data_IF_802819140163
#
_entry.id   IF_802819140163
#
_cell.length_a   1.000
_cell.length_b   1.000
_cell.length_c   1.000
_cell.angle_alpha   90.00
_cell.angle_beta   90.00
_cell.angle_gamma   90.00
#
_symmetry.space_group_name_H-M   'P 1'
#
loop_
_entity.id
_entity.type
_entity.pdbx_description
1 polymer ?
#
# COMPACT_ATOMS: atom_id res chain seq x y z
N UNK A 1 26.07 1.14 -19.99
CA UNK A 1 25.13 1.22 -18.95
C UNK A 1 23.73 1.58 -18.96
N UNK A 2 23.25 0.47 -18.20
CA UNK A 2 21.90 0.53 -18.27
C UNK A 2 21.27 1.00 -17.06
N UNK A 3 19.76 1.77 -17.02
CA UNK A 3 19.56 1.93 -15.92
C UNK A 3 19.07 0.87 -15.05
N UNK A 4 19.88 0.79 -13.26
CA UNK A 4 19.98 0.40 -12.52
C UNK A 4 18.25 0.09 -12.31
N UNK A 5 17.77 -0.82 -11.98
CA UNK A 5 16.64 -1.51 -11.46
C UNK A 5 16.41 -1.44 -10.17
N UNK A 6 15.11 -0.05 -10.10
CA UNK A 6 14.47 0.67 -8.57
C UNK A 6 14.39 -1.03 -7.67
N UNK A 7 15.59 -1.33 -7.16
CA UNK A 7 15.42 -2.36 -5.81
C UNK A 7 14.75 -1.71 -4.58
N UNK A 8 13.40 -2.71 -3.89
CA UNK A 8 12.62 -1.75 -2.96
C UNK A 8 13.68 -1.46 -1.71
N UNK A 9 13.52 -0.43 -1.18
CA UNK A 9 13.99 -0.13 -0.21
C UNK A 9 12.60 0.15 0.88
N UNK A 10 12.95 0.26 2.12
CA UNK A 10 12.04 0.03 3.94
C UNK A 10 10.50 1.06 3.44
N UNK A 11 9.83 0.13 3.84
CA UNK A 11 8.63 0.15 4.21
C UNK A 11 8.25 1.70 3.72
N UNK A 12 8.47 1.64 2.96
CA UNK A 12 7.80 3.46 1.96
C UNK A 12 6.55 3.34 2.23
N UNK A 13 5.66 4.26 3.07
CA UNK A 13 4.30 4.50 3.00
C UNK A 13 4.18 5.30 1.71
N UNK A 14 2.92 4.77 0.85
CA UNK A 14 2.54 5.39 -0.29
C UNK A 14 1.46 5.14 0.29
N UNK A 15 0.74 6.44 -0.54
CA UNK A 15 -1.16 7.10 -0.51
C UNK A 15 -1.39 7.64 -1.38
N UNK A 16 -2.34 7.30 -1.63
CA UNK A 16 -3.80 8.20 -2.47
C UNK A 16 -4.99 8.50 -1.51
N UNK A 17 -5.28 9.71 -1.40
CA UNK A 17 -6.04 10.38 -0.32
C UNK A 17 -6.86 11.61 -0.72
N UNK A 18 -8.12 11.58 -0.33
CA UNK A 18 -9.23 12.68 -0.43
C UNK A 18 -9.72 13.67 0.41
N UNK A 19 -8.85 14.98 0.01
CA UNK A 19 -9.76 15.94 0.68
C UNK A 19 -10.80 16.39 0.71
N UNK A 20 -11.51 16.46 1.28
CA UNK A 20 -12.50 17.87 1.28
C UNK A 20 -12.57 18.94 2.36
N UNK A 21 -13.02 19.84 1.51
CA UNK A 21 -13.24 21.30 1.39
C UNK A 21 -14.42 21.71 2.86
N UNK A 22 -13.83 21.98 3.94
CA UNK A 22 -14.91 22.81 5.06
C UNK A 22 -15.04 24.00 5.19
N UNK A 23 -14.48 24.70 4.41
CA UNK A 23 -14.88 26.28 4.37
C UNK A 23 -16.67 26.26 3.42
N UNK A 24 -17.31 26.88 3.86
CA UNK A 24 -18.95 27.38 4.09
C UNK A 24 -18.76 27.74 2.41
N UNK A 25 -17.84 28.35 2.16
CA UNK A 25 -18.04 29.24 0.52
C UNK A 25 -17.47 28.51 -0.03
N UNK A 26 -16.96 27.27 0.32
CA UNK A 26 -16.28 26.68 -0.84
C UNK A 26 -16.64 24.93 -0.46
N UNK A 27 -17.80 24.54 0.08
CA UNK A 27 -18.24 23.33 0.29
C UNK A 27 -18.48 22.55 -0.51
N UNK A 28 -18.70 21.55 -0.32
CA UNK A 28 -18.23 20.05 -0.95
C UNK A 28 -17.41 19.95 -2.40
N UNK A 29 -16.51 20.71 -2.57
CA UNK A 29 -14.72 20.84 -3.10
C UNK A 29 -14.23 19.70 -2.70
N UNK A 30 -13.50 18.56 -2.95
CA UNK A 30 -12.47 17.52 -3.10
C UNK A 30 -11.23 18.24 -4.22
N UNK A 31 -10.58 17.13 -3.55
CA UNK A 31 -9.11 16.79 -4.41
C UNK A 31 -8.14 15.82 -4.15
N UNK A 32 -7.78 15.12 -5.22
CA UNK A 32 -7.75 14.01 -4.88
C UNK A 32 -5.96 14.04 -4.97
N UNK A 33 -5.08 13.30 -3.95
CA UNK A 33 -3.51 13.50 -4.16
C UNK A 33 -2.49 12.33 -4.17
N UNK A 34 -1.80 12.40 -4.04
CA UNK A 34 -0.43 11.64 -3.51
C UNK A 34 0.77 11.90 -2.99
N UNK A 35 0.60 11.19 -1.76
CA UNK A 35 1.74 11.37 -0.48
C UNK A 35 2.65 10.55 0.46
N UNK A 36 3.63 10.46 0.55
CA UNK A 36 4.73 9.78 1.64
C UNK A 36 3.98 10.34 2.75
N UNK A 37 3.98 11.33 3.27
CA UNK A 37 3.42 11.56 4.69
C UNK A 37 2.08 12.69 4.62
N UNK A 38 0.87 11.96 5.08
CA UNK A 38 -0.11 12.55 5.09
C UNK A 38 -0.21 14.05 6.13
N UNK A 39 0.10 13.76 7.29
CA UNK A 39 0.16 14.45 8.33
C UNK A 39 1.10 15.93 7.45
N UNK A 40 1.82 15.71 6.89
CA UNK A 40 2.84 17.10 6.59
C UNK A 40 1.95 17.64 5.31
N UNK A 41 0.98 16.29 4.48
CA UNK A 41 0.58 17.22 3.15
C UNK A 41 -0.55 17.75 3.72
N UNK A 42 -1.45 17.60 4.44
CA UNK A 42 -2.57 18.01 4.70
C UNK A 42 -2.24 19.80 5.40
N UNK A 43 -1.14 19.85 6.01
CA UNK A 43 -0.37 21.23 6.60
C UNK A 43 -0.71 21.82 4.86
N UNK A 44 0.42 21.29 4.52
CA UNK A 44 0.76 21.98 2.92
C UNK A 44 -0.50 22.59 2.53
N UNK A 45 -1.56 21.78 2.23
CA UNK A 45 -2.58 22.10 1.01
C UNK A 45 -3.24 23.79 2.44
N UNK A 46 -3.63 23.51 3.40
CA UNK A 46 -3.94 24.10 4.44
C UNK A 46 -2.85 25.92 4.54
N UNK A 47 -1.58 25.45 3.77
CA UNK A 47 -0.66 27.19 4.28
C UNK A 47 -0.54 27.33 2.70
N UNK A 48 -1.70 27.16 1.67
CA UNK A 48 -1.39 27.07 0.41
C UNK A 48 0.12 27.02 -0.34
N UNK A 49 0.36 27.55 -1.66
CA UNK A 49 1.23 27.31 -2.67
C UNK A 49 2.30 27.98 -2.14
N UNK A 50 2.37 28.68 -1.53
CA UNK A 50 4.03 29.19 -1.04
C UNK A 50 4.79 28.40 -0.11
N UNK A 51 3.67 27.28 0.71
CA UNK A 51 4.30 26.37 1.19
C UNK A 51 4.00 24.81 1.11
N UNK A 52 3.92 24.45 -0.21
CA UNK A 52 4.11 23.46 -1.41
C UNK A 52 2.88 22.89 -1.22
N UNK A 53 1.39 23.55 -0.93
CA UNK A 53 0.42 23.47 -1.34
C UNK A 53 -0.12 23.25 -2.77
N UNK A 54 -0.93 22.24 -3.23
CA UNK A 54 -1.38 22.51 -4.34
C UNK A 54 -1.85 23.58 -4.86
N UNK A 55 -1.37 23.89 -6.18
CA UNK A 55 -2.50 25.41 -6.28
C UNK A 55 -4.23 25.52 -6.49
N UNK A 56 -4.50 24.01 -6.79
CA UNK A 56 -6.28 24.31 -6.59
C UNK A 56 -6.89 24.09 -5.50
N UNK A 57 -5.86 23.88 -4.34
CA UNK A 57 -6.09 23.87 -2.57
C UNK A 57 -5.96 25.16 -2.33
N UNK A 58 -5.01 26.20 -2.90
CA UNK A 58 -4.52 26.99 -2.26
C UNK A 58 -5.53 28.43 -2.03
N UNK A 59 -5.87 29.05 -0.79
CA UNK A 59 -6.58 29.75 -0.24
C UNK A 59 -8.04 29.88 -0.48
N UNK A 60 -8.54 28.16 -0.18
CA UNK A 60 -9.67 27.71 -0.27
C UNK A 60 -10.03 26.91 1.20
N UNK A 61 -9.01 26.46 1.79
CA UNK A 61 -9.03 25.90 2.73
C UNK A 61 -9.91 26.52 3.87
N UNK A 62 -10.44 25.81 5.46
CA UNK A 62 -9.60 24.52 5.53
C UNK A 62 -9.89 23.26 4.88
N UNK A 63 -8.94 22.64 4.58
CA UNK A 63 -9.28 21.30 4.17
C UNK A 63 -8.95 20.51 4.91
N UNK A 64 -9.60 19.14 5.12
CA UNK A 64 -9.84 17.78 5.61
C UNK A 64 -8.98 16.42 4.84
N UNK A 65 -8.05 15.70 5.07
CA UNK A 65 -7.67 14.82 4.98
C UNK A 65 -8.87 13.37 5.05
N UNK A 66 -10.37 12.93 4.37
CA UNK A 66 -11.50 11.92 5.02
C UNK A 66 -11.23 10.52 4.90
N UNK A 67 -10.95 10.24 3.83
CA UNK A 67 -9.97 9.11 3.17
C UNK A 67 -8.54 8.92 2.66
N UNK A 68 -7.69 7.75 2.78
CA UNK A 68 -6.29 7.17 2.72
C UNK A 68 -6.56 5.82 1.88
N UNK A 69 -5.70 5.78 0.73
CA UNK A 69 -5.64 4.62 0.19
C UNK A 69 -4.13 4.01 0.54
N UNK A 70 -3.85 3.01 1.31
CA UNK A 70 -2.27 2.87 1.14
C UNK A 70 -2.02 1.64 1.10
N UNK A 71 -0.55 1.05 1.12
CA UNK A 71 -0.06 -0.17 0.67
C UNK A 71 0.03 -0.20 -0.35
N UNK A 72 0.86 0.80 -1.35
CA UNK A 72 1.09 0.52 -2.78
C UNK A 72 2.03 -0.40 -2.54
N UNK A 73 2.86 -0.57 -3.60
CA UNK A 73 4.12 -1.47 -3.59
C UNK A 73 4.89 -0.48 -4.30
N UNK A 74 4.54 0.69 -4.95
CA UNK A 74 5.21 1.69 -5.42
C UNK A 74 4.74 2.89 -5.23
N UNK A 75 5.78 4.18 -5.64
CA UNK A 75 5.30 5.26 -5.95
C UNK A 75 4.05 5.50 -7.30
N UNK A 76 4.99 4.77 -8.14
CA UNK A 76 4.71 4.33 -9.83
C UNK A 76 2.92 3.85 -9.83
N UNK A 77 3.03 2.78 -8.59
CA UNK A 77 1.65 2.02 -8.51
C UNK A 77 0.79 3.23 -8.08
N UNK A 78 0.80 4.11 -7.05
CA UNK A 78 0.06 4.87 -6.43
C UNK A 78 0.08 6.10 -7.09
N UNK A 79 0.70 6.64 -7.69
CA UNK A 79 0.47 7.59 -8.99
C UNK A 79 -0.57 7.16 -9.99
N UNK A 80 -0.44 5.59 -10.44
CA UNK A 80 -1.26 5.50 -11.44
C UNK A 80 -2.75 5.65 -10.64
N UNK A 81 -2.91 4.89 -9.81
CA UNK A 81 -3.84 4.64 -8.95
C UNK A 81 -4.61 6.44 -8.53
N UNK A 82 -3.86 7.18 -8.58
CA UNK A 82 -4.27 8.64 -7.81
C UNK A 82 -4.95 9.46 -9.79
N UNK A 83 -4.27 9.09 -10.95
CA UNK A 83 -4.23 9.67 -11.81
C UNK A 83 -5.67 9.36 -12.48
N UNK A 84 -5.94 8.19 -12.25
CA UNK A 84 -7.35 7.46 -12.63
C UNK A 84 -8.47 7.71 -11.65
N UNK A 85 -8.14 8.13 -10.34
CA UNK A 85 -8.96 8.46 -9.65
C UNK A 85 -9.46 9.51 -10.06
N UNK A 86 -8.19 10.64 -10.20
CA UNK A 86 -8.83 12.06 -11.04
C UNK A 86 -9.01 12.16 -12.19
N UNK A 87 -9.28 11.27 -13.47
CA UNK A 87 -9.76 11.51 -14.66
C UNK A 87 -10.30 10.04 -14.76
N UNK A 88 -11.57 9.63 -14.20
CA UNK A 88 -11.99 8.48 -14.15
C UNK A 88 -12.19 7.90 -16.01
N UNK A 89 -12.99 9.12 -16.68
CA UNK A 89 -13.23 9.28 -18.15
C UNK A 89 -12.20 8.72 -19.03
N UNK A 90 -10.76 9.04 -18.56
CA UNK A 90 -10.18 8.95 -19.26
C UNK A 90 -9.32 7.86 -19.19
N UNK A 91 -9.25 6.54 -18.09
CA UNK A 91 -8.87 5.79 -18.08
C UNK A 91 -10.04 4.82 -18.06
N UNK A 92 -8.67 3.59 -19.43
CA UNK A 92 -9.78 2.39 -19.71
C UNK A 92 -10.23 1.48 -18.81
N UNK A 93 -9.10 1.59 -18.22
CA UNK A 93 -9.96 0.89 -16.28
C UNK A 93 -10.95 0.78 -16.07
N UNK A 94 -11.79 1.94 -16.42
CA UNK A 94 -13.18 2.93 -15.37
C UNK A 94 -14.02 3.22 -16.68
N UNK A 95 -14.06 2.84 -17.80
CA UNK A 95 -15.26 2.95 -18.94
C UNK A 95 -16.66 2.70 -18.69
N UNK A 96 -16.32 1.50 -17.81
CA UNK A 96 -17.86 1.22 -17.27
C UNK A 96 -18.42 1.90 -15.78
N UNK A 97 -17.80 2.72 -15.51
CA UNK A 97 -18.31 4.28 -14.71
C UNK A 97 -17.90 5.54 -15.18
N UNK A 98 -20.02 5.28 -15.61
CA UNK A 98 -20.54 6.72 -16.02
C UNK A 98 -19.88 7.96 -15.50
N UNK A 99 -19.89 8.94 -16.31
CA UNK A 99 -19.63 10.50 -15.72
C UNK A 99 -20.58 10.67 -14.48
N UNK A 100 -19.82 11.84 -13.79
CA UNK A 100 -20.54 12.20 -12.97
C UNK A 100 -22.05 13.49 -13.46
N UNK A 101 -23.40 12.72 -12.34
CA UNK A 101 -24.31 13.44 -12.87
C UNK A 101 -24.55 14.82 -12.10
N UNK A 102 -25.15 15.96 -12.77
CA UNK A 102 -25.08 17.04 -11.96
C UNK A 102 -25.97 16.94 -10.72
N UNK A 103 -26.37 16.48 -10.63
CA UNK A 103 -26.98 16.40 -8.94
C UNK A 103 -26.51 15.46 -7.90
N UNK A 104 -25.11 14.80 -8.82
CA UNK A 104 -24.11 13.89 -7.95
C UNK A 104 -23.14 14.81 -7.33
N UNK A 105 -23.03 14.89 -5.58
CA UNK A 105 -21.93 15.63 -5.00
C UNK A 105 -20.87 15.24 -5.37
N UNK A 106 -19.98 15.77 -5.51
CA UNK A 106 -18.31 15.39 -6.01
C UNK A 106 -17.49 14.53 -4.91
N UNK A 107 -18.01 14.73 -4.18
CA UNK A 107 -17.62 13.64 -2.73
C UNK A 107 -17.86 12.74 -3.46
N UNK A 108 -19.23 12.12 -3.27
CA UNK A 108 -20.01 10.90 -3.68
C UNK A 108 -19.56 10.27 -4.66
N UNK A 109 -19.06 11.15 -5.74
CA UNK A 109 -18.73 10.94 -6.81
C UNK A 109 -17.31 10.38 -6.92
N UNK A 110 -16.34 10.75 -6.18
CA UNK A 110 -15.13 10.51 -6.11
C UNK A 110 -14.96 8.94 -5.01
N UNK A 111 -16.26 8.45 -4.24
CA UNK A 111 -16.24 7.38 -4.16
C UNK A 111 -16.94 6.60 -4.58
N UNK A 112 -17.90 6.90 -5.46
CA UNK A 112 -18.08 5.97 -6.39
C UNK A 112 -17.16 5.17 -7.40
N UNK A 113 -16.01 6.19 -7.61
CA UNK A 113 -14.91 5.99 -8.94
C UNK A 113 -14.30 5.04 -7.65
N UNK A 114 -13.89 5.23 -6.65
CA UNK A 114 -12.77 4.41 -5.87
C UNK A 114 -13.53 3.29 -5.38
N UNK A 115 -14.68 3.16 -4.61
CA UNK A 115 -15.50 1.85 -5.09
C UNK A 115 -15.34 0.87 -6.16
N UNK A 116 -15.48 1.12 -7.40
CA UNK A 116 -15.07 0.45 -8.62
C UNK A 116 -13.77 0.00 -9.13
N UNK A 117 -12.62 1.08 -8.54
CA UNK A 117 -10.94 1.05 -9.13
C UNK A 117 -10.83 -0.35 -8.02
N UNK A 118 -11.26 -0.16 -6.62
CA UNK A 118 -10.54 -1.74 -5.65
C UNK A 118 -11.16 -2.62 -6.18
N UNK A 119 -11.85 -2.76 -7.55
CA UNK A 119 -12.55 -4.34 -8.05
C UNK A 119 -12.34 -4.55 -9.30
N UNK A 120 -11.14 -3.56 -9.86
CA UNK A 120 -10.60 -3.65 -11.41
C UNK A 120 -9.13 -4.09 -11.51
N UNK A 121 -8.54 -4.90 -11.98
CA UNK A 121 -7.25 -5.06 -12.40
C UNK A 121 -6.08 -3.60 -12.79
N UNK A 122 -4.81 -3.33 -12.17
CA UNK A 122 -4.20 -4.11 -11.22
C UNK A 122 -4.80 -4.18 -9.90
N UNK A 123 -5.51 -2.95 -9.36
CA UNK A 123 -5.53 -3.10 -8.39
C UNK A 123 -5.86 -3.58 -7.08
N UNK A 124 -7.23 -4.24 -7.87
CA UNK A 124 -7.88 -5.85 -7.08
C UNK A 124 -7.12 -6.56 -6.80
N UNK A 125 -5.91 -7.07 -6.98
CA UNK A 125 -4.94 -8.05 -6.51
C UNK A 125 -3.53 -7.17 -5.31
N UNK A 126 -3.43 -5.98 -5.07
CA UNK A 126 -2.94 -5.37 -4.57
C UNK A 126 -3.26 -5.37 -3.07
N UNK A 127 -2.40 -5.01 -2.40
CA UNK A 127 -2.75 -5.38 -0.81
C UNK A 127 -3.03 -4.05 -0.08
N UNK A 128 -4.25 -3.01 -0.65
CA UNK A 128 -4.71 -1.74 -0.15
C UNK A 128 -5.36 -1.87 0.89
N UNK A 129 -5.18 -1.17 1.85
CA UNK A 129 -6.24 -0.58 2.93
C UNK A 129 -6.82 0.12 3.06
N UNK A 130 -7.79 0.71 2.90
CA UNK A 130 -8.63 1.94 2.65
C UNK A 130 -8.67 2.25 4.03
N UNK A 131 -8.45 3.89 4.09
CA UNK A 131 -8.75 4.28 6.15
C UNK A 131 -9.49 5.46 5.61
N UNK A 132 -10.38 5.44 7.12
CA UNK A 132 -11.48 6.56 7.02
C UNK A 132 -10.50 7.54 8.11
N UNK A 133 -9.93 8.91 8.16
CA UNK A 133 -9.75 9.62 8.75
C UNK A 133 -10.34 10.12 9.68
N UNK A 134 -12.06 10.61 8.94
CA UNK A 134 -12.81 11.19 9.86
C UNK A 134 -14.37 10.40 9.81
N UNK A 135 -14.76 10.31 11.25
CA UNK A 135 -15.77 9.75 11.70
C UNK A 135 -17.00 10.22 10.47
N UNK A 136 -17.28 11.64 10.56
CA UNK A 136 -18.19 12.21 9.61
C UNK A 136 -18.54 11.95 8.08
N UNK A 137 -17.52 11.56 7.96
CA UNK A 137 -17.61 11.19 6.22
C UNK A 137 -17.41 10.08 6.28
N UNK A 138 -17.43 9.03 6.91
CA UNK A 138 -17.54 7.41 6.77
C UNK A 138 -19.04 7.08 6.13
N UNK A 139 -18.79 6.70 4.95
CA UNK A 139 -19.76 5.37 4.53
C UNK A 139 -19.59 4.42 3.82
N UNK A 140 -20.21 3.54 3.81
CA UNK A 140 -20.27 2.38 2.46
C UNK A 140 -19.85 2.04 1.22
N UNK A 141 -18.92 1.72 1.24
CA UNK A 141 -18.37 2.04 -0.75
C UNK A 141 -19.43 0.80 -1.33
N UNK A 142 -19.90 1.24 -1.95
CA UNK A 142 -20.83 0.49 -2.81
C UNK A 142 -19.74 0.24 -4.89
N UNK A 143 -19.60 -0.79 -5.03
CA UNK A 143 -19.59 -2.53 -4.46
C UNK A 143 -18.53 -1.67 -3.09
N UNK A 144 -18.82 -3.07 -2.02
CA UNK A 144 -17.71 -3.14 -1.59
C UNK A 144 -16.52 -3.35 -1.91
N UNK A 145 -15.03 -3.10 -0.71
CA UNK A 145 -13.58 -3.51 -1.57
C UNK A 145 -13.82 -5.05 -1.11
N UNK A 146 -12.76 -5.76 -2.12
CA UNK A 146 -12.37 -7.11 -1.88
C UNK A 146 -12.22 -7.46 -0.61
N UNK A 147 -12.19 -8.82 0.08
CA UNK A 147 -11.88 -9.09 1.30
C UNK A 147 -10.95 -9.29 2.13
N UNK A 148 -9.43 -9.13 1.20
CA UNK A 148 -8.27 -8.70 1.50
C UNK A 148 -7.78 -7.24 1.73
N UNK A 149 -8.55 -6.16 0.84
CA UNK A 149 -8.36 -4.58 1.27
C UNK A 149 -9.21 -4.75 2.37
N UNK A 150 -8.87 -4.46 3.57
CA UNK A 150 -9.35 -4.17 4.84
C UNK A 150 -9.60 -2.31 4.83
N UNK A 151 -11.33 -2.18 5.34
CA UNK A 151 -11.71 -0.75 5.19
C UNK A 151 -11.51 -0.55 7.32
N UNK A 152 -10.85 0.45 7.14
CA UNK A 152 -9.92 0.47 8.45
C UNK A 152 -10.31 2.27 8.94
N UNK A 153 -10.51 2.37 10.19
CA UNK A 153 -10.42 3.96 10.38
C UNK A 153 -9.31 4.13 11.57
N UNK A 154 -8.93 5.54 11.68
CA UNK A 154 -7.98 6.29 12.74
C UNK A 154 -6.82 6.47 11.71
N UNK A 155 -5.87 7.11 13.01
CA UNK A 155 -4.69 8.00 11.72
C UNK A 155 -4.16 6.87 11.34
N UNK A 156 -3.58 7.00 9.96
CA UNK A 156 -2.52 6.04 9.09
C UNK A 156 -1.67 5.52 10.55
N UNK A 157 -1.04 3.98 10.20
CA UNK A 157 -0.19 3.62 10.79
C UNK A 157 1.17 4.20 11.03
N UNK A 158 1.69 4.78 12.54
CA UNK A 158 3.23 5.27 12.03
C UNK A 158 3.61 4.72 11.21
N UNK A 159 5.14 4.92 10.53
CA UNK A 159 6.03 4.15 9.21
C UNK A 159 6.68 3.23 10.80
N UNK A 160 6.12 1.82 10.31
CA UNK A 160 6.44 0.60 11.05
C UNK A 160 7.40 0.63 11.92
N UNK A 161 7.23 1.17 13.34
CA UNK A 161 8.50 0.38 13.95
C UNK A 161 9.11 -0.38 13.94
N UNK A 162 9.65 -1.39 13.35
CA UNK A 162 10.35 -2.95 13.50
C UNK A 162 10.04 -3.65 14.82
N UNK A 163 8.74 -4.81 15.21
CA UNK A 163 8.39 -5.51 16.11
C UNK A 163 9.78 -6.17 16.53
N UNK A 164 10.44 -5.05 17.74
CA UNK A 164 10.96 -5.81 18.47
C UNK A 164 11.61 -7.31 18.54
N UNK A 165 11.97 -7.71 18.30
CA UNK A 165 12.32 -9.48 18.45
C UNK A 165 12.69 -9.39 19.79
N UNK A 166 11.68 -9.88 20.90
CA UNK A 166 11.84 -10.13 22.44
C UNK A 166 12.87 -11.08 22.08
N UNK A 167 14.47 -10.95 22.43
CA UNK A 167 15.13 -11.64 22.56
C UNK A 167 14.53 -12.59 23.89
N UNK A 168 14.21 -13.81 24.10
CA UNK A 168 13.94 -14.47 24.87
C UNK A 168 15.59 -14.49 25.41
N UNK A 169 14.93 -15.14 26.94
CA UNK A 169 16.72 -15.60 28.04
C UNK A 169 16.95 -16.55 27.38
N UNK A 170 18.50 -16.76 27.17
CA UNK A 170 18.89 -18.16 26.83
C UNK A 170 18.90 -18.82 27.71
N UNK A 171 18.21 -19.60 27.93
CA UNK A 171 18.91 -21.36 28.42
C UNK A 171 19.14 -22.11 27.77
N UNK A 172 20.50 -22.66 28.58
CA UNK A 172 21.81 -23.31 27.17
C UNK A 172 20.66 -24.60 27.59
N UNK A 173 20.63 -25.13 26.58
CA UNK A 173 20.43 -26.82 26.28
C UNK A 173 21.18 -27.27 25.14
N UNK A 174 21.79 -27.02 24.86
CA UNK A 174 23.15 -27.59 23.47
C UNK A 174 22.59 -29.01 23.06
N UNK A 175 21.76 -28.40 21.68
CA UNK A 175 21.43 -29.19 20.52
C UNK A 175 21.61 -28.31 19.21
N UNK A 176 22.95 -28.61 18.38
CA UNK A 176 23.20 -28.53 17.60
C UNK A 176 21.93 -28.56 16.23
N UNK A 177 21.01 -27.02 15.83
CA UNK A 177 20.26 -27.85 14.69
C UNK A 177 21.34 -27.73 13.43
N UNK A 178 21.28 -28.68 12.27
CA UNK A 178 21.70 -29.03 10.87
C UNK A 178 21.74 -27.76 10.39
N UNK A 179 22.53 -26.59 10.32
CA UNK A 179 22.85 -25.80 9.61
C UNK A 179 22.52 -25.92 8.25
N UNK A 180 22.45 -27.13 7.17
CA UNK A 180 21.69 -26.88 5.97
C UNK A 180 20.07 -27.09 6.12
N UNK A 181 19.61 -27.23 6.90
CA UNK A 181 18.24 -27.37 6.75
C UNK A 181 17.38 -25.63 6.61
N UNK A 182 18.40 -24.81 7.55
CA UNK A 182 17.84 -23.61 7.28
C UNK A 182 18.08 -22.55 6.29
N UNK A 183 19.16 -22.95 5.45
CA UNK A 183 19.39 -22.59 4.21
C UNK A 183 18.54 -23.08 3.05
N UNK A 184 17.62 -23.73 3.11
CA UNK A 184 17.28 -24.10 2.13
C UNK A 184 15.51 -23.99 2.18
N UNK A 185 14.67 -23.78 0.30
CA UNK A 185 13.91 -23.63 0.94
C UNK A 185 12.82 -24.85 0.70
N UNK A 186 11.69 -24.82 1.40
CA UNK A 186 10.69 -25.96 1.84
C UNK A 186 9.83 -26.23 0.52
N UNK A 187 9.66 -25.64 -0.20
CA UNK A 187 8.99 -26.15 -1.79
C UNK A 187 10.01 -27.19 -2.98
N UNK A 188 11.41 -26.16 -3.32
CA UNK A 188 11.77 -26.86 -3.76
C UNK A 188 13.20 -27.53 -3.71
N UNK A 189 13.95 -27.51 -2.36
CA UNK A 189 14.78 -28.14 -1.55
C UNK A 189 15.91 -27.52 -2.02
N UNK A 190 16.01 -26.03 -2.94
CA UNK A 190 17.29 -25.07 -3.07
C UNK A 190 17.58 -24.31 -2.69
N UNK A 191 18.70 -24.08 -2.04
CA UNK A 191 19.50 -22.99 -1.33
C UNK A 191 18.86 -21.41 -1.65
N UNK A 192 18.79 -20.65 -0.28
CA UNK A 192 18.32 -18.77 -1.38
C UNK A 192 19.59 -18.21 -1.48
N UNK A 193 19.60 -18.21 -2.71
CA UNK A 193 20.85 -17.19 -3.50
C UNK A 193 20.20 -16.08 -2.96
N UNK A 194 19.22 -15.64 -3.23
CA UNK A 194 19.08 -14.15 -3.64
C UNK A 194 19.04 -12.79 -2.47
N UNK A 195 19.52 -11.79 -2.62
CA UNK A 195 19.89 -10.70 -0.90
C UNK A 195 18.11 -10.40 -0.84
N UNK A 196 17.20 -11.03 -1.22
CA UNK A 196 15.75 -10.46 -0.68
C UNK A 196 15.52 -11.31 0.32
N UNK A 197 16.11 -12.59 0.74
CA UNK A 197 16.02 -13.62 1.83
C UNK A 197 14.41 -14.43 1.31
N UNK A 198 14.24 -15.08 2.27
CA UNK A 198 13.03 -16.18 1.96
C UNK A 198 11.68 -15.56 2.81
N UNK A 199 10.77 -15.71 2.27
CA UNK A 199 9.39 -15.53 2.61
C UNK A 199 9.48 -16.97 3.95
N UNK A 200 9.08 -15.93 5.15
CA UNK A 200 8.60 -16.71 6.46
C UNK A 200 7.01 -17.02 7.02
N UNK A 201 6.83 -17.94 7.33
CA UNK A 201 5.46 -18.02 7.78
C UNK A 201 5.72 -17.30 9.33
N UNK A 202 4.20 -16.23 9.26
CA UNK A 202 4.35 -15.45 10.55
C UNK A 202 3.66 -16.16 11.89
N UNK A 203 3.09 -17.37 11.48
CA UNK A 203 2.18 -18.41 12.50
C UNK A 203 3.74 -18.49 13.36
N UNK A 204 3.12 -18.46 15.06
CA UNK A 204 3.93 -19.01 16.15
C UNK A 204 4.30 -20.51 16.25
N UNK A 205 5.71 -20.95 15.83
CA UNK A 205 6.26 -22.31 15.89
C UNK A 205 5.96 -22.67 14.26
N UNK A 206 5.57 -21.98 13.56
CA UNK A 206 5.94 -22.25 12.04
C UNK A 206 7.45 -22.25 11.61
N UNK A 207 7.95 -23.06 11.32
CA UNK A 207 9.70 -22.94 10.69
C UNK A 207 9.76 -23.42 8.93
N UNK A 208 8.26 -22.52 8.37
CA UNK A 208 7.76 -22.79 6.82
C UNK A 208 9.28 -21.41 6.24
N UNK A 209 10.04 -21.73 5.68
CA UNK A 209 10.60 -21.01 5.07
C UNK A 209 11.06 -21.34 3.54
N UNK A 210 10.21 -20.28 2.36
CA UNK A 210 10.11 -20.51 0.91
C UNK A 210 10.38 -19.41 0.07
N UNK A 211 11.05 -19.82 -1.23
CA UNK A 211 11.14 -18.79 -2.21
C UNK A 211 9.87 -18.15 -2.56
N UNK A 212 10.13 -16.37 -2.81
CA UNK A 212 8.76 -16.20 -2.81
C UNK A 212 8.03 -16.13 -4.11
N UNK A 213 8.51 -16.94 -4.94
CA UNK A 213 8.03 -17.47 -6.04
C UNK A 213 7.55 -18.64 -6.06
N UNK A 214 8.65 -19.80 -5.52
CA UNK A 214 7.68 -21.13 -5.13
C UNK A 214 6.18 -21.27 -4.07
N UNK A 215 6.65 -20.07 -3.46
CA UNK A 215 5.15 -19.80 -2.43
C UNK A 215 3.89 -18.96 -2.86
N UNK A 216 4.28 -18.22 -4.33
CA UNK A 216 3.15 -17.55 -4.72
C UNK A 216 2.62 -18.43 -5.77
N UNK A 217 3.49 -19.77 -6.39
CA UNK A 217 2.86 -20.90 -7.18
C UNK A 217 2.11 -21.30 -6.60
N UNK A 218 2.26 -22.00 -5.85
CA UNK A 218 1.68 -23.09 -4.71
C UNK A 218 0.69 -22.41 -4.16
N UNK A 219 0.66 -20.74 -3.46
CA UNK A 219 -0.94 -20.36 -3.42
C UNK A 219 -1.81 -20.20 -5.10
N UNK A 220 -1.20 -19.93 -5.85
CA UNK A 220 -1.85 -19.81 -7.55
C UNK A 220 -2.08 -20.85 -8.08
N UNK A 221 -2.29 -22.75 -7.68
CA UNK A 221 -2.45 -23.32 -8.02
C UNK A 221 -3.71 -23.42 -8.60
N UNK A 222 -5.05 -23.14 -7.99
CA UNK A 222 -6.37 -22.77 -8.36
C UNK A 222 -6.82 -21.58 -8.79
N UNK A 223 -5.84 -20.49 -9.01
CA UNK A 223 -5.61 -19.30 -10.26
C UNK A 223 -4.97 -19.20 -11.52
N UNK A 224 -5.14 -20.44 -11.88
CA UNK A 224 -4.15 -20.20 -13.37
C UNK A 224 -4.42 -18.68 -13.76
N UNK A 225 -3.21 -18.26 -14.48
CA UNK A 225 -3.00 -16.75 -14.98
C UNK A 225 -3.22 -15.87 -14.66
N UNK A 226 -3.27 -16.16 -12.91
CA UNK A 226 -3.31 -14.70 -12.08
C UNK A 226 -1.20 -14.71 -11.75
N UNK A 227 -1.33 -13.30 -11.32
CA UNK A 227 0.34 -13.56 -11.37
C UNK A 227 1.08 -13.24 -9.80
N UNK A 228 -0.19 -12.54 -8.86
CA UNK A 228 -0.06 -12.25 -7.60
C UNK A 228 -1.25 -13.04 -6.78
N UNK A 229 -0.54 -13.70 -5.61
CA UNK A 229 -1.64 -14.21 -4.56
C UNK A 229 -2.28 -13.53 -4.13
N UNK A 230 -3.37 -13.35 -3.73
CA UNK A 230 -4.38 -12.61 -2.39
C UNK A 230 -3.82 -13.43 -1.08
N UNK A 231 -4.05 -14.79 -1.13
CA UNK A 231 -3.90 -15.51 0.01
C UNK A 231 -4.03 -17.04 -0.18
N UNK A 232 -3.08 -17.96 0.56
CA UNK A 232 -3.36 -19.34 0.60
C UNK A 232 -3.13 -20.12 1.75
N UNK A 233 -3.01 -20.89 1.86
CA UNK A 233 -2.90 -21.93 3.40
C UNK A 233 -1.10 -22.77 3.38
N UNK A 234 -0.42 -22.02 4.91
CA UNK A 234 0.64 -22.57 5.30
C UNK A 234 1.04 -24.01 4.67
N UNK A 235 1.97 -24.44 3.67
CA UNK A 235 2.42 -25.66 3.29
C UNK A 235 2.74 -26.35 5.04
N UNK A 236 3.52 -25.66 5.77
CA UNK A 236 3.79 -26.24 7.13
C UNK A 236 3.16 -26.41 7.90
N UNK A 237 2.40 -24.95 8.09
CA UNK A 237 1.73 -25.22 9.51
C UNK A 237 -0.20 -25.22 8.98
N UNK A 238 -0.77 -25.29 7.83
CA UNK A 238 -1.71 -25.45 7.42
C UNK A 238 -2.80 -23.73 7.60
N UNK A 239 -2.17 -23.00 8.65
CA UNK A 239 -3.31 -21.97 8.90
C UNK A 239 -3.13 -20.74 7.79
N UNK A 240 -3.84 -20.41 7.32
CA UNK A 240 -4.53 -19.27 6.32
C UNK A 240 -3.04 -17.90 6.83
N UNK A 241 -3.15 -17.65 5.03
CA UNK A 241 -1.78 -16.80 5.32
C UNK A 241 -2.37 -15.27 4.19
N UNK A 242 -2.16 -14.09 4.15
CA UNK A 242 -2.46 -13.02 3.20
C UNK A 242 -1.25 -12.90 2.75
N UNK A 243 -0.98 -12.87 1.47
CA UNK A 243 -0.33 -12.46 0.52
C UNK A 243 0.19 -11.00 0.81
N UNK A 244 -0.31 -10.05 0.96
CA UNK A 244 0.10 -8.63 1.23
C UNK A 244 0.85 -8.90 2.48
N UNK A 245 0.51 -9.32 3.91
CA UNK A 245 0.90 -9.27 4.75
C UNK A 245 2.52 -10.32 4.89
N UNK A 246 2.49 -11.23 4.17
CA UNK A 246 3.83 -11.90 3.98
C UNK A 246 5.04 -10.87 3.67
N UNK A 247 4.91 -10.42 2.10
CA UNK A 247 5.73 -9.68 1.63
C UNK A 247 5.59 -8.24 2.35
N UNK A 248 4.59 -7.76 3.27
CA UNK A 248 5.27 -6.47 4.34
C UNK A 248 5.85 -7.66 5.17
N UNK A 249 5.86 -8.40 5.70
CA UNK A 249 6.87 -8.75 7.05
C UNK A 249 8.34 -9.26 6.20
N UNK A 250 8.36 -9.66 5.35
CA UNK A 250 9.73 -10.03 4.54
C UNK A 250 10.32 -8.98 4.14
N UNK A 251 10.17 -8.05 3.84
CA UNK A 251 10.66 -6.50 3.72
C UNK A 251 10.77 -5.86 5.55
N UNK A 252 10.28 -5.98 6.39
CA UNK A 252 10.94 -5.28 7.33
C UNK A 252 12.06 -6.09 7.98
N UNK A 253 12.33 -7.94 7.75
CA UNK A 253 12.66 -8.13 8.38
C UNK A 253 14.67 -7.71 7.49
N UNK A 254 14.91 -6.88 6.49
CA UNK A 254 16.20 -6.96 5.93
C UNK A 254 16.54 -5.63 5.93
N UNK A 255 16.29 -4.59 7.17
CA UNK A 255 16.48 -3.09 6.89
C UNK A 255 17.33 -2.33 8.02
N UNK A 256 18.08 -3.78 9.43
CA UNK A 256 18.43 -2.41 10.31
C UNK A 256 19.85 -1.91 10.22
N UNK A 257 19.77 -1.56 8.90
CA UNK A 257 21.37 -1.19 8.40
C UNK A 257 21.29 0.40 8.06
N UNK A 258 20.63 1.28 6.93
CA UNK A 258 20.30 2.11 6.37
C UNK A 258 19.26 3.29 6.47
N UNK A 259 18.53 3.87 7.23
CA UNK A 259 18.02 5.12 7.77
C UNK A 259 18.98 6.28 7.72
N UNK A 260 19.49 7.32 6.89
CA UNK A 260 20.28 8.51 7.32
C UNK A 260 20.57 9.13 5.87
N UNK A 261 19.52 8.86 4.39
CA UNK A 261 19.94 9.58 3.24
C UNK A 261 18.88 10.18 2.50
N UNK A 262 17.47 10.27 2.92
CA UNK A 262 16.37 10.60 1.76
C UNK A 262 16.03 11.74 2.12
N UNK A 263 16.54 13.11 2.18
CA UNK A 263 15.96 14.26 2.18
C UNK A 263 16.15 14.88 0.81
N UNK A 264 14.91 15.08 0.29
CA UNK A 264 15.30 15.91 -1.05
C UNK A 264 15.08 14.95 -2.41
N UNK A 265 13.41 14.59 -3.11
CA UNK A 265 13.32 14.41 -4.54
C UNK A 265 12.37 15.03 -4.35
N UNK A 266 12.75 16.37 -5.21
CA UNK A 266 12.03 17.27 -6.07
C UNK A 266 11.07 16.35 -7.07
N UNK A 267 9.82 16.93 -7.38
CA UNK A 267 8.31 16.18 -8.07
C UNK A 267 8.89 16.26 -9.53
N UNK A 268 9.23 15.62 -10.19
CA UNK A 268 9.07 15.64 -11.34
C UNK A 268 8.40 16.29 -12.52
N UNK A 269 7.48 16.64 -11.73
CA UNK A 269 5.81 17.28 -13.02
C UNK A 269 6.58 18.79 -12.82
N UNK A 270 7.48 19.69 -12.16
CA UNK A 270 8.38 20.97 -12.52
C UNK A 270 8.65 21.16 -13.11
N UNK A 271 9.33 19.97 -14.31
CA UNK A 271 9.47 19.97 -15.17
C UNK A 271 9.19 20.10 -16.80
N UNK A 272 7.69 19.93 -17.12
CA UNK A 272 6.60 19.70 -18.05
C UNK A 272 6.37 21.28 -18.15
N UNK A 273 6.38 22.28 -17.47
CA UNK A 273 5.88 23.57 -18.39
C UNK A 273 7.39 24.16 -19.30
N UNK A 274 7.39 24.11 -20.46
CA UNK A 274 7.93 24.38 -21.64
C UNK A 274 6.89 24.99 -22.62
#
# INVERSE_FOLDING_TARGET
>A
MGPGGDAARPGRFFGVYLLYCLNPRHRGRVYVGFTVNPTRRVQQHNGGRKKGGAWRTSGRGPWAMVLIVHGFPSAVAALRFEWAWQHPQASRRLAHVGPRLRSEAAFAFHLRVLAHMLRVPPWVRLPLTVRWLRADFRCDLCPPPPPHMPLTFGPPPPRAAAPKRRAGPLADLESEPDQDAESCCALCARSFQDEEGPLCCPHPGCRLRAHVICLAEEFLEKEPGQLLPLEGQCPGCKNSLLWGDLIWLCQMGTEEEEENLELEEEHWTDMLET
#
